data_IF_840778986093
#
_entry.id   IF_840778986093
#
_cell.length_a   1.000
_cell.length_b   1.000
_cell.length_c   1.000
_cell.angle_alpha   90.00
_cell.angle_beta   90.00
_cell.angle_gamma   90.00
#
_symmetry.space_group_name_H-M   'P 1'
#
loop_
_entity.id
_entity.type
_entity.pdbx_description
1 polymer ?
#
# COMPACT_ATOMS: atom_id res chain seq x y z
N UNK A 1 -39.47 3.84 3.76
CA UNK A 1 -38.57 3.55 4.62
C UNK A 1 -37.19 4.92 4.50
N UNK A 2 -37.16 5.83 5.67
CA UNK A 2 -35.66 6.30 5.67
C UNK A 2 -34.66 6.28 6.56
N UNK A 3 -33.45 5.61 6.17
CA UNK A 3 -32.58 4.90 6.52
C UNK A 3 -31.45 6.22 7.10
N UNK A 4 -30.63 6.05 7.82
CA UNK A 4 -30.39 7.35 8.49
C UNK A 4 -28.78 7.21 7.76
N UNK A 5 -28.68 5.92 7.52
CA UNK A 5 -27.21 5.40 6.92
C UNK A 5 -26.99 4.29 5.71
N UNK A 6 -26.17 4.05 5.17
CA UNK A 6 -26.31 3.20 3.91
C UNK A 6 -24.41 2.34 4.30
N UNK A 7 -24.20 1.35 4.80
CA UNK A 7 -23.09 0.72 5.15
C UNK A 7 -22.57 -0.18 3.92
N UNK A 8 -21.41 0.22 3.10
CA UNK A 8 -21.31 -1.03 1.99
C UNK A 8 -19.78 -1.24 1.58
N UNK A 9 -19.25 -2.42 0.99
CA UNK A 9 -18.04 -2.90 1.19
C UNK A 9 -17.24 -1.83 0.03
N UNK A 10 -16.22 -0.97 -0.09
CA UNK A 10 -15.14 -0.40 -1.01
C UNK A 10 -16.12 0.73 -1.52
N UNK A 11 -17.25 1.08 -1.94
CA UNK A 11 -17.90 2.19 -2.72
C UNK A 11 -17.49 2.32 -4.07
N UNK A 12 -16.67 2.10 -4.84
CA UNK A 12 -16.23 2.51 -6.17
C UNK A 12 -16.51 1.02 -7.31
N UNK A 13 -16.96 -0.08 -7.32
CA UNK A 13 -17.24 -0.99 -8.07
C UNK A 13 -19.08 -1.24 -8.07
N UNK A 14 -19.29 -1.81 -9.16
CA UNK A 14 -20.70 -1.94 -9.20
C UNK A 14 -20.89 -3.32 -8.85
N UNK A 15 -21.65 -3.75 -7.84
CA UNK A 15 -22.88 -3.16 -8.03
C UNK A 15 -23.19 -1.72 -6.89
N UNK A 16 -21.86 -1.85 -6.07
CA UNK A 16 -22.45 -0.62 -4.81
C UNK A 16 -21.83 1.19 -5.22
N UNK A 17 -21.24 1.36 -6.23
CA UNK A 17 -20.80 2.40 -6.60
C UNK A 17 -23.26 2.95 -7.03
N UNK A 18 -23.51 1.94 -7.33
CA UNK A 18 -24.61 2.36 -8.07
C UNK A 18 -25.77 2.40 -7.15
N UNK A 19 -25.25 2.17 -5.10
CA UNK A 19 -26.25 2.11 -4.36
C UNK A 19 -25.00 3.62 -3.51
N UNK A 20 -24.28 3.63 -3.98
CA UNK A 20 -23.24 5.07 -3.18
C UNK A 20 -24.14 5.75 -3.88
N UNK A 21 -24.21 6.06 -5.17
CA UNK A 21 -24.34 7.13 -6.19
C UNK A 21 -26.11 7.42 -5.45
N UNK A 22 -26.63 6.20 -5.73
CA UNK A 22 -28.47 6.68 -5.53
C UNK A 22 -28.63 7.12 -4.15
N UNK A 23 -28.11 6.76 -3.01
CA UNK A 23 -27.56 7.11 -1.62
C UNK A 23 -27.47 8.89 -1.73
N UNK A 24 -26.38 9.08 -2.32
CA UNK A 24 -25.75 11.00 -2.17
C UNK A 24 -27.17 11.23 -2.98
N UNK A 25 -27.40 10.80 -3.93
CA UNK A 25 -28.63 11.79 -4.82
C UNK A 25 -29.62 12.27 -3.64
N UNK A 26 -30.19 11.04 -3.03
CA UNK A 26 -31.28 11.14 -2.24
C UNK A 26 -31.02 12.04 -0.76
N UNK A 27 -29.87 12.38 -0.45
CA UNK A 27 -28.81 13.11 0.78
C UNK A 27 -29.24 11.97 1.73
N UNK A 28 -28.97 10.70 1.46
CA UNK A 28 -28.63 9.72 2.68
C UNK A 28 -27.33 9.40 2.82
N UNK A 29 -27.03 9.64 4.26
CA UNK A 29 -25.21 9.16 4.64
C UNK A 29 -24.71 7.47 4.26
N UNK A 30 -23.72 7.73 3.18
CA UNK A 30 -23.03 6.68 2.88
C UNK A 30 -21.56 6.03 3.55
N UNK A 31 -21.23 5.14 4.17
CA UNK A 31 -20.74 4.32 5.02
C UNK A 31 -19.43 3.49 4.16
N UNK A 32 -18.45 3.54 3.76
CA UNK A 32 -17.75 2.58 2.87
C UNK A 32 -17.02 2.20 4.10
N UNK A 33 -16.51 0.79 3.48
CA UNK A 33 -15.35 0.26 4.38
C UNK A 33 -14.50 -0.87 3.19
N UNK A 34 -13.07 -1.21 3.87
CA UNK A 34 -12.24 -1.74 3.50
C UNK A 34 -11.68 -2.84 3.74
N UNK A 35 -10.96 -3.86 4.00
CA UNK A 35 -10.23 -4.60 4.77
C UNK A 35 -9.04 -4.01 4.94
N UNK A 36 -8.81 -4.13 6.74
CA UNK A 36 -7.62 -3.30 6.99
C UNK A 36 -5.93 -4.65 6.66
N UNK A 37 -4.83 -3.68 6.77
CA UNK A 37 -3.92 -4.43 6.99
C UNK A 37 -3.54 -5.91 7.89
N UNK A 38 -3.97 -5.85 9.03
CA UNK A 38 -3.96 -6.92 9.91
C UNK A 38 -5.27 -7.70 9.41
N UNK A 39 -4.98 -9.06 10.35
CA UNK A 39 -6.13 -9.98 9.94
C UNK A 39 -7.27 -10.09 10.71
N UNK A 40 -8.58 -9.96 10.32
CA UNK A 40 -9.80 -10.26 10.79
C UNK A 40 -9.89 -8.21 11.77
N UNK A 41 -9.34 -7.34 10.51
CA UNK A 41 -9.62 -5.92 10.61
C UNK A 41 -10.42 -5.35 9.46
N UNK A 42 -11.19 -4.10 9.37
CA UNK A 42 -11.87 -3.56 8.65
C UNK A 42 -11.77 -1.95 9.00
N UNK A 43 -11.74 -0.84 7.90
CA UNK A 43 -11.34 0.77 7.47
C UNK A 43 -13.15 1.09 7.53
N UNK A 44 -13.21 1.59 7.95
CA UNK A 44 -14.57 2.50 7.90
C UNK A 44 -14.88 3.88 7.80
N UNK A 45 -14.71 4.68 6.83
CA UNK A 45 -15.22 6.25 6.43
C UNK A 45 -16.12 6.17 5.78
N UNK A 46 -17.04 7.85 5.68
CA UNK A 46 -17.76 8.52 5.14
C UNK A 46 -17.32 9.22 3.40
N UNK A 47 -16.05 8.66 3.58
CA UNK A 47 -15.17 8.98 2.51
C UNK A 47 -15.21 7.94 1.67
N UNK A 48 -13.81 7.57 0.78
CA UNK A 48 -13.69 6.36 0.19
C UNK A 48 -12.78 5.74 0.57
N UNK A 49 -13.47 4.46 1.07
CA UNK A 49 -12.37 3.46 2.09
C UNK A 49 -10.92 3.31 1.41
N UNK A 50 -10.86 3.09 -0.13
CA UNK A 50 -10.19 2.74 -1.00
C UNK A 50 -9.27 3.82 -0.68
N UNK A 51 -9.23 4.89 -0.89
CA UNK A 51 -8.24 6.56 -0.62
C UNK A 51 -7.75 6.31 1.02
N UNK A 52 -8.53 5.66 2.02
CA UNK A 52 -7.77 5.32 3.03
C UNK A 52 -7.53 6.94 3.53
N UNK A 53 -8.48 7.57 3.67
CA UNK A 53 -8.47 8.81 4.01
C UNK A 53 -8.42 9.23 5.93
N UNK A 54 -7.41 8.78 6.44
CA UNK A 54 -6.55 9.45 7.48
C UNK A 54 -6.57 10.39 8.02
N UNK A 55 -7.13 10.77 9.44
CA UNK A 55 -6.77 12.49 9.55
C UNK A 55 -5.99 11.70 10.83
N UNK A 56 -4.93 12.44 10.78
CA UNK A 56 -3.58 12.26 12.14
C UNK A 56 -3.86 13.05 12.23
N UNK A 57 -4.02 13.72 13.86
CA UNK A 57 -3.21 15.00 14.32
C UNK A 57 -2.23 15.22 14.35
N UNK A 58 -1.20 16.48 13.91
CA UNK A 58 0.05 16.95 14.49
C UNK A 58 0.46 16.54 15.47
N UNK A 59 -0.20 16.61 16.68
CA UNK A 59 0.33 16.18 18.35
C UNK A 59 0.00 14.61 18.43
N UNK A 60 0.05 13.89 17.29
CA UNK A 60 -0.09 12.69 17.70
C UNK A 60 1.31 12.03 17.70
N UNK A 61 1.46 11.81 18.59
CA UNK A 61 3.04 10.92 18.97
C UNK A 61 3.48 9.14 19.46
N UNK A 62 3.91 8.67 18.89
CA UNK A 62 4.27 7.18 19.24
C UNK A 62 4.36 6.87 20.57
N UNK A 63 4.05 6.63 22.13
CA UNK A 63 4.47 6.34 22.66
C UNK A 63 5.63 5.26 22.74
N UNK A 64 6.69 5.39 23.94
CA UNK A 64 7.70 3.92 23.96
C UNK A 64 7.04 2.43 23.73
N UNK A 65 5.79 2.12 24.10
CA UNK A 65 5.55 1.37 23.90
C UNK A 65 4.28 0.61 22.71
N UNK A 66 3.72 2.00 21.96
CA UNK A 66 3.26 1.82 20.73
C UNK A 66 4.36 1.99 19.27
N UNK A 67 6.32 2.38 19.88
CA UNK A 67 6.97 2.01 18.96
C UNK A 67 7.18 0.64 19.02
N UNK A 68 7.26 -0.29 20.52
CA UNK A 68 7.97 -1.41 20.46
C UNK A 68 6.71 -2.72 19.74
N UNK A 69 5.22 -2.14 19.73
CA UNK A 69 4.77 -3.00 18.91
C UNK A 69 4.51 -2.88 17.70
N UNK A 70 4.93 -1.18 17.22
CA UNK A 70 5.21 -1.54 15.93
C UNK A 70 6.18 -2.33 15.27
N UNK A 71 6.93 -2.30 16.22
CA UNK A 71 9.05 -3.01 15.57
C UNK A 71 8.57 -4.17 15.85
N UNK A 72 7.87 -5.23 16.40
CA UNK A 72 7.23 -6.34 16.57
C UNK A 72 6.60 -6.43 15.30
N UNK A 73 5.43 -6.11 14.77
CA UNK A 73 5.18 -6.05 13.20
C UNK A 73 6.17 -5.86 12.21
N UNK A 74 6.44 -4.61 12.31
CA UNK A 74 8.06 -4.60 11.46
C UNK A 74 8.73 -5.75 11.40
N UNK A 75 9.38 -5.98 12.42
CA UNK A 75 10.15 -7.37 12.11
C UNK A 75 9.58 -8.74 11.88
N UNK A 76 8.05 -9.16 12.05
CA UNK A 76 7.74 -10.05 11.32
C UNK A 76 7.44 -9.85 9.83
N UNK A 77 7.54 -8.62 9.32
CA UNK A 77 6.65 -8.36 8.06
C UNK A 77 7.85 -8.26 7.14
N UNK A 78 9.08 -8.04 8.04
CA UNK A 78 10.50 -7.55 7.40
C UNK A 78 11.24 -9.44 6.95
N UNK A 79 10.65 -10.21 7.78
CA UNK A 79 10.83 -11.92 7.60
C UNK A 79 9.83 -12.44 6.50
N UNK A 80 8.77 -11.58 6.23
CA UNK A 80 7.69 -12.27 5.11
C UNK A 80 6.52 -13.09 5.74
N UNK A 81 6.59 -12.79 7.33
CA UNK A 81 5.34 -13.53 7.51
C UNK A 81 4.37 -12.35 7.97
N UNK A 82 3.70 -12.55 6.99
CA UNK A 82 2.33 -11.74 6.82
C UNK A 82 1.50 -12.00 5.69
N UNK A 83 0.04 -11.50 6.00
CA UNK A 83 -0.95 -11.96 5.06
C UNK A 83 -2.68 -10.76 5.01
N UNK A 84 -2.25 -10.04 4.02
CA UNK A 84 -3.32 -9.14 3.25
C UNK A 84 -4.81 -10.33 3.10
N UNK A 85 -5.79 -9.42 4.09
CA UNK A 85 -7.41 -10.71 3.44
C UNK A 85 -6.99 -11.84 3.63
N UNK A 86 -6.27 -12.52 4.10
CA UNK A 86 -6.13 -14.02 4.63
C UNK A 86 -5.36 -14.63 3.56
N UNK A 87 -4.75 -14.08 2.15
CA UNK A 87 -3.35 -14.30 1.70
C UNK A 87 -1.94 -13.72 1.88
N UNK A 88 -1.52 -15.19 2.32
CA UNK A 88 -0.01 -15.12 2.24
C UNK A 88 0.34 -14.98 0.58
N UNK A 89 1.33 -13.96 0.63
CA UNK A 89 2.05 -13.31 -1.17
C UNK A 89 2.97 -14.17 -0.90
N UNK A 90 3.79 -14.23 0.18
CA UNK A 90 5.45 -14.82 -0.39
C UNK A 90 5.13 -16.00 0.71
N UNK A 91 4.95 -16.95 0.41
CA UNK A 91 5.23 -18.29 1.54
C UNK A 91 6.51 -18.77 1.30
N UNK A 92 7.38 -18.52 0.50
CA UNK A 92 9.34 -18.41 0.41
C UNK A 92 9.52 -17.31 -0.23
N UNK A 93 10.68 -16.55 0.40
CA UNK A 93 11.06 -15.67 0.10
C UNK A 93 12.65 -16.22 -0.29
N UNK A 94 12.65 -15.83 -1.90
CA UNK A 94 14.24 -16.12 -2.34
C UNK A 94 14.99 -14.76 -1.90
N UNK A 95 16.08 -14.82 -1.77
CA UNK A 95 17.14 -13.56 -1.19
C UNK A 95 17.70 -13.65 -2.58
N UNK A 96 18.38 -12.56 -2.81
CA UNK A 96 18.94 -11.94 -4.30
C UNK A 96 20.24 -13.25 -4.28
N UNK A 97 19.85 -13.78 -5.68
CA UNK A 97 20.84 -15.09 -5.84
C UNK A 97 22.10 -14.58 -6.62
N UNK A 98 22.91 -15.35 -6.44
CA UNK A 98 24.60 -15.01 -6.92
C UNK A 98 24.14 -14.40 -8.30
N UNK A 99 23.33 -14.71 -9.30
CA UNK A 99 23.81 -14.45 -10.83
C UNK A 99 23.64 -12.56 -10.13
N UNK A 100 22.14 -12.42 -9.88
CA UNK A 100 21.84 -10.91 -9.87
C UNK A 100 22.65 -10.05 -8.61
N UNK A 101 23.62 -10.73 -8.14
CA UNK A 101 24.85 -9.99 -7.55
C UNK A 101 25.64 -9.90 -8.37
N UNK A 102 26.32 -11.14 -8.86
CA UNK A 102 27.31 -10.65 -10.03
C UNK A 102 27.01 -9.48 -10.89
N UNK A 103 25.52 -9.44 -11.58
CA UNK A 103 24.76 -8.46 -12.26
C UNK A 103 25.02 -7.30 -11.76
N UNK A 104 24.68 -6.95 -10.67
CA UNK A 104 24.57 -5.64 -9.84
C UNK A 104 26.16 -5.43 -9.31
N UNK A 105 27.11 -6.37 -9.52
CA UNK A 105 28.17 -5.55 -8.99
C UNK A 105 29.02 -4.90 -10.42
N UNK A 106 28.49 -4.89 -11.71
CA UNK A 106 28.57 -3.66 -12.64
C UNK A 106 28.21 -2.50 -12.55
N UNK A 107 27.13 -2.29 -11.80
CA UNK A 107 26.85 -0.93 -11.57
C UNK A 107 27.06 -0.05 -10.03
N UNK A 108 26.99 1.43 -10.50
CA UNK A 108 27.05 2.52 -9.64
C UNK A 108 26.46 1.94 -8.35
N UNK A 109 25.03 1.28 -8.24
CA UNK A 109 23.97 1.80 -7.74
C UNK A 109 23.06 0.95 -8.43
N UNK A 110 21.81 0.59 -7.61
CA UNK A 110 20.90 -0.35 -7.90
C UNK A 110 19.59 0.54 -7.22
N UNK A 111 18.42 1.04 -8.30
CA UNK A 111 17.13 1.90 -7.80
C UNK A 111 16.53 0.48 -8.34
N UNK A 112 15.47 -0.22 -7.42
CA UNK A 112 13.97 -0.80 -7.71
C UNK A 112 13.08 0.14 -7.73
N UNK A 113 12.18 -0.51 -8.83
CA UNK A 113 11.17 0.29 -8.86
C UNK A 113 9.84 -0.76 -9.50
N UNK A 114 8.78 -0.43 -7.86
CA UNK A 114 8.34 -1.28 -7.46
C UNK A 114 7.03 -0.55 -8.34
N UNK A 115 6.08 -1.40 -9.29
CA UNK A 115 4.80 -1.35 -9.55
C UNK A 115 3.93 -1.70 -8.81
N UNK A 116 2.02 -1.03 -9.22
CA UNK A 116 1.19 -1.97 -8.30
C UNK A 116 0.14 -2.22 -10.01
N UNK A 117 -0.71 -3.12 -9.16
CA UNK A 117 -2.08 -3.48 -9.87
C UNK A 117 -2.78 -2.46 -10.53
N UNK A 118 -2.57 -2.74 -11.55
CA UNK A 118 -3.38 -1.25 -12.74
C UNK A 118 -4.97 -0.96 -12.59
N UNK A 119 -5.24 -2.00 -12.09
CA UNK A 119 -6.78 -1.85 -12.09
C UNK A 119 -7.60 -1.93 -10.73
N UNK A 120 -6.06 -1.69 -9.68
CA UNK A 120 -6.58 -1.83 -8.33
C UNK A 120 -7.36 -0.06 -7.66
N UNK A 121 -8.35 -0.36 -7.15
CA UNK A 121 -9.08 0.82 -6.92
C UNK A 121 -8.76 2.16 -6.58
N UNK A 122 -7.26 1.94 -5.59
CA UNK A 122 -5.94 2.24 -4.89
C UNK A 122 -5.76 3.46 -6.06
N UNK A 123 -5.98 3.05 -7.33
CA UNK A 123 -5.26 4.20 -8.67
C UNK A 123 -6.14 4.87 -8.84
N UNK A 124 -7.55 5.14 -8.48
CA UNK A 124 -8.38 6.10 -8.53
C UNK A 124 -7.95 7.91 -8.40
N UNK A 125 -7.01 7.69 -7.10
CA UNK A 125 -6.40 9.02 -6.44
C UNK A 125 -5.18 9.09 -6.59
N UNK A 126 -4.58 7.65 -7.17
CA UNK A 126 -2.81 7.78 -7.62
C UNK A 126 -2.53 8.39 -8.54
N UNK A 127 -3.19 9.32 -9.51
CA UNK A 127 -3.00 9.78 -10.53
C UNK A 127 -2.59 10.93 -11.16
N UNK A 128 -2.07 11.82 -9.72
CA UNK A 128 -1.85 13.00 -9.68
C UNK A 128 -0.69 14.24 -10.22
N UNK A 129 0.43 13.34 -10.82
CA UNK A 129 1.29 13.63 -11.44
C UNK A 129 1.37 13.15 -13.39
N UNK A 130 0.97 11.70 -13.70
CA UNK A 130 0.94 11.31 -14.54
C UNK A 130 -0.67 10.55 -14.87
N UNK A 131 -0.83 10.80 -15.94
CA UNK A 131 -2.17 10.39 -16.30
C UNK A 131 -2.05 9.03 -16.03
N UNK A 132 -1.53 7.90 -16.04
CA UNK A 132 -1.25 6.65 -15.34
C UNK A 132 -0.04 6.35 -14.68
N UNK A 133 0.18 4.87 -14.63
CA UNK A 133 1.24 4.13 -14.19
C UNK A 133 2.24 3.79 -15.25
N UNK A 134 1.41 3.63 -16.54
CA UNK A 134 2.30 3.53 -17.65
C UNK A 134 3.48 4.56 -18.37
N UNK A 135 2.47 5.78 -18.10
CA UNK A 135 3.12 6.90 -18.62
C UNK A 135 4.25 7.17 -17.77
N UNK A 136 4.56 7.31 -16.34
CA UNK A 136 5.29 6.64 -15.36
C UNK A 136 6.33 6.03 -15.52
N UNK A 137 5.92 4.96 -16.34
CA UNK A 137 7.08 3.90 -16.63
C UNK A 137 7.78 4.31 -17.98
N UNK A 138 7.34 5.26 -18.73
CA UNK A 138 7.76 5.32 -20.17
C UNK A 138 8.74 6.57 -19.91
N UNK A 139 8.56 7.59 -18.73
CA UNK A 139 9.30 7.88 -17.78
C UNK A 139 10.83 7.49 -17.21
N UNK A 140 10.31 6.40 -16.28
CA UNK A 140 11.31 5.93 -16.12
C UNK A 140 12.25 5.00 -16.68
N UNK A 141 11.47 4.68 -18.11
CA UNK A 141 12.29 3.94 -19.35
C UNK A 141 13.12 5.05 -19.67
N UNK A 142 12.89 6.43 -20.04
CA UNK A 142 14.11 7.43 -19.87
C UNK A 142 14.76 8.01 -19.35
N UNK A 143 14.74 7.69 -17.97
CA UNK A 143 15.97 7.88 -16.84
C UNK A 143 16.32 6.78 -16.96
N UNK A 144 16.19 5.14 -17.54
CA UNK A 144 16.87 3.95 -17.46
C UNK A 144 18.14 4.32 -18.67
N UNK A 145 17.65 4.99 -19.62
CA UNK A 145 18.41 4.93 -20.93
C UNK A 145 19.76 5.85 -20.79
N UNK A 146 19.22 7.09 -20.30
CA UNK A 146 20.37 8.03 -19.52
C UNK A 146 21.21 7.75 -18.59
N UNK A 147 20.77 6.53 -17.52
CA UNK A 147 21.71 6.35 -16.56
C UNK A 147 21.72 4.69 -17.07
N UNK A 148 23.11 4.47 -17.42
CA UNK A 148 23.71 3.38 -17.96
C UNK A 148 24.61 2.91 -16.77
N UNK A 149 25.01 3.76 -16.07
CA UNK A 149 25.76 2.91 -14.64
C UNK A 149 24.72 3.00 -13.69
N UNK A 150 23.44 3.03 -13.32
CA UNK A 150 22.67 2.75 -12.54
C UNK A 150 21.76 1.23 -12.77
N UNK A 151 21.66 0.35 -12.57
CA UNK A 151 21.03 -0.56 -12.27
C UNK A 151 19.56 -0.95 -11.51
N UNK A 152 18.70 -0.33 -12.69
CA UNK A 152 17.29 -0.46 -12.32
C UNK A 152 16.33 -1.86 -12.15
N UNK A 153 15.52 -2.00 -11.40
CA UNK A 153 14.83 -3.27 -10.87
C UNK A 153 13.64 -3.16 -10.83
N UNK A 154 12.96 -3.18 -12.31
CA UNK A 154 11.49 -2.96 -12.11
C UNK A 154 10.37 -4.56 -12.00
N UNK A 155 9.67 -4.20 -10.54
CA UNK A 155 9.15 -5.03 -10.20
C UNK A 155 7.59 -5.60 -10.54
N UNK A 156 7.21 -5.96 -11.36
CA UNK A 156 5.93 -6.38 -11.28
C UNK A 156 4.79 -6.66 -10.12
N UNK A 157 3.77 -6.26 -9.84
CA UNK A 157 3.25 -6.83 -8.59
C UNK A 157 2.82 -7.85 -8.31
N UNK A 158 2.81 -8.82 -7.63
CA UNK A 158 2.29 -10.22 -7.57
C UNK A 158 1.08 -10.82 -7.59
N UNK A 159 -0.10 -9.89 -7.59
CA UNK A 159 -0.99 -10.63 -7.65
C UNK A 159 -1.57 -9.72 -9.26
N UNK A 160 -0.97 -8.69 -10.12
CA UNK A 160 -1.26 -9.52 -12.04
C UNK A 160 -1.54 -10.34 -12.38
N UNK A 161 -1.42 -11.42 -11.88
CA UNK A 161 -1.38 -12.81 -12.65
C UNK A 161 -1.60 -13.70 -11.55
N UNK A 162 -2.59 -13.48 -10.73
CA UNK A 162 -3.29 -14.20 -10.07
C UNK A 162 -4.68 -14.97 -10.85
N UNK A 163 -4.64 -15.80 -10.84
CA UNK A 163 -5.63 -16.73 -11.51
C UNK A 163 -7.22 -15.87 -11.48
N UNK A 164 -7.80 -15.39 -12.62
CA UNK A 164 -8.89 -15.54 -12.07
C UNK A 164 -9.36 -13.75 -12.41
N UNK A 165 -8.12 -13.03 -11.64
CA UNK A 165 -7.96 -11.40 -11.77
C UNK A 165 -7.07 -10.90 -12.63
N UNK A 166 -6.72 -11.77 -14.10
CA UNK A 166 -5.53 -11.27 -14.75
C UNK A 166 -5.89 -9.92 -15.36
N UNK A 167 -4.65 -9.66 -15.61
CA UNK A 167 -4.53 -7.76 -15.89
C UNK A 167 -4.60 -8.08 -17.77
N UNK A 168 -5.63 -7.48 -18.27
CA UNK A 168 -5.94 -6.78 -19.73
C UNK A 168 -4.07 -6.35 -20.25
N UNK A 169 -3.74 -5.65 -19.21
CA UNK A 169 -2.88 -4.73 -19.27
C UNK A 169 -1.59 -4.76 -18.63
N UNK A 170 -0.79 -5.10 -18.83
CA UNK A 170 0.25 -5.92 -17.71
C UNK A 170 1.33 -5.48 -17.66
N UNK A 171 2.45 -4.97 -16.88
CA UNK A 171 3.67 -4.62 -16.71
C UNK A 171 4.25 -5.10 -17.53
N UNK A 172 4.27 -6.55 -17.39
CA UNK A 172 4.61 -7.75 -18.25
C UNK A 172 4.85 -7.59 -19.59
N UNK A 173 3.66 -7.33 -20.46
CA UNK A 173 3.39 -6.63 -21.06
C UNK A 173 3.81 -5.40 -21.29
N UNK A 174 3.91 -4.25 -20.78
CA UNK A 174 4.42 -2.88 -21.11
C UNK A 174 6.38 -3.15 -21.33
N UNK A 175 6.78 -4.02 -20.59
CA UNK A 175 8.35 -4.18 -20.44
C UNK A 175 8.58 -5.10 -21.89
N UNK A 176 8.06 -5.87 -22.53
CA UNK A 176 8.14 -6.82 -23.59
C UNK A 176 7.98 -5.67 -24.68
N UNK A 177 6.99 -4.96 -25.06
CA UNK A 177 6.82 -3.71 -26.04
C UNK A 177 7.70 -3.36 -26.47
N UNK A 178 7.98 -2.48 -25.09
CA UNK A 178 9.04 -1.36 -25.17
C UNK A 178 10.33 -2.09 -24.84
N UNK A 179 11.20 -3.35 -25.03
CA UNK A 179 12.17 -3.79 -25.27
C UNK A 179 12.79 -3.48 -23.95
N UNK A 180 12.20 -3.50 -22.82
CA UNK A 180 12.95 -2.99 -21.00
C UNK A 180 13.96 -4.04 -20.83
N UNK A 181 13.60 -5.82 -21.26
CA UNK A 181 14.29 -6.48 -20.72
C UNK A 181 15.26 -6.63 -21.25
N UNK A 182 15.45 -6.01 -23.03
CA UNK A 182 16.56 -6.02 -23.29
C UNK A 182 17.61 -4.79 -23.42
N UNK A 183 17.22 -3.97 -22.28
CA UNK A 183 18.45 -3.01 -21.64
C UNK A 183 19.43 -3.71 -20.95
N UNK A 184 20.95 -3.39 -20.66
CA UNK A 184 21.94 -3.87 -20.31
C UNK A 184 22.10 -3.38 -18.87
N UNK A 185 21.18 -2.37 -18.21
CA UNK A 185 21.07 -2.12 -17.04
C UNK A 185 20.24 -1.75 -16.39
N UNK A 186 18.77 -3.01 -17.02
CA UNK A 186 17.56 -3.28 -16.39
C UNK A 186 17.65 -4.95 -15.62
N UNK A 187 17.01 -5.10 -14.49
CA UNK A 187 16.65 -6.71 -14.67
C UNK A 187 15.21 -6.44 -14.18
N UNK A 188 14.14 -7.13 -14.88
CA UNK A 188 12.43 -7.29 -14.74
C UNK A 188 12.49 -8.70 -13.88
N UNK A 189 11.73 -8.30 -13.04
CA UNK A 189 11.56 -9.38 -12.21
C UNK A 189 9.66 -9.51 -11.77
N UNK A 190 9.19 -9.92 -12.80
CA UNK A 190 7.66 -10.71 -12.70
C UNK A 190 7.23 -10.93 -12.04
N UNK A 191 5.80 -11.24 -11.81
CA UNK A 191 4.47 -11.05 -10.64
C UNK A 191 4.87 -12.62 -10.16
N UNK A 192 5.21 -13.50 -11.15
CA UNK A 192 5.26 -14.94 -10.22
C UNK A 192 6.87 -15.18 -9.58
N UNK A 193 7.69 -14.10 -9.61
CA UNK A 193 8.72 -14.31 -8.82
C UNK A 193 8.73 -13.85 -7.42
N UNK A 194 9.52 -14.82 -6.78
CA UNK A 194 9.63 -14.81 -5.76
C UNK A 194 10.75 -13.93 -4.82
N UNK A 195 11.82 -12.98 -5.52
CA UNK A 195 13.09 -12.18 -5.08
C UNK A 195 12.45 -11.85 -3.63
N UNK A 196 13.16 -11.15 -2.94
CA UNK A 196 13.44 -10.35 -1.71
C UNK A 196 12.90 -9.22 -2.20
N UNK A 197 11.91 -8.31 -1.80
CA UNK A 197 11.71 -6.67 -1.87
C UNK A 197 12.28 -6.07 -1.04
N UNK A 198 12.76 -6.70 0.30
CA UNK A 198 13.58 -6.10 1.59
C UNK A 198 14.63 -6.19 1.07
N UNK A 199 15.55 -7.75 0.33
CA UNK A 199 16.82 -7.74 0.39
C UNK A 199 17.13 -6.37 -0.26
N UNK A 200 16.24 -6.33 -1.59
CA UNK A 200 16.70 -5.40 -2.48
C UNK A 200 16.34 -3.91 -2.02
N UNK A 201 15.61 -3.37 -1.34
CA UNK A 201 15.44 -2.49 -0.73
C UNK A 201 16.48 -2.12 0.45
N UNK A 202 17.25 -2.95 1.07
CA UNK A 202 18.24 -3.09 1.66
C UNK A 202 19.45 -2.79 1.10
N UNK A 203 19.50 -2.89 0.08
CA UNK A 203 21.17 -2.44 -1.17
C UNK A 203 20.49 -1.49 -1.90
N UNK A 204 19.44 -1.02 -2.02
CA UNK A 204 19.16 -0.27 -2.88
C UNK A 204 19.60 1.93 -2.47
N UNK A 205 20.02 2.17 -3.86
CA UNK A 205 20.44 3.61 -3.63
C UNK A 205 19.07 4.87 -2.83
N UNK A 206 18.17 4.66 -3.90
CA UNK A 206 17.05 4.91 -3.68
C UNK A 206 15.84 3.90 -3.73
N UNK A 207 14.37 3.93 -3.90
CA UNK A 207 13.07 3.23 -4.15
C UNK A 207 12.42 4.39 -4.90
N UNK A 208 12.26 3.63 -6.07
CA UNK A 208 10.84 4.16 -6.81
C UNK A 208 9.76 3.74 -6.71
N UNK A 209 8.09 4.33 -6.77
CA UNK A 209 7.11 3.44 -6.53
C UNK A 209 5.88 4.33 -7.49
N UNK A 210 4.77 4.09 -7.93
CA UNK A 210 4.03 4.52 -7.96
C UNK A 210 3.53 4.70 -7.14
N UNK A 211 2.45 4.11 -6.34
CA UNK A 211 1.40 4.36 -5.07
C UNK A 211 1.79 3.08 -3.81
N UNK A 212 2.54 2.28 -4.50
CA UNK A 212 2.56 1.05 -3.60
C UNK A 212 3.17 1.03 -2.06
N UNK A 213 2.20 0.83 -1.40
CA UNK A 213 2.04 0.31 0.34
C UNK A 213 4.21 -0.14 0.66
N UNK A 214 4.57 -0.84 -0.10
CA UNK A 214 6.27 -1.04 0.09
C UNK A 214 6.82 0.18 0.00
N UNK A 215 6.68 1.51 -0.70
CA UNK A 215 6.99 2.82 -0.43
C UNK A 215 7.24 3.14 1.11
N UNK A 216 6.30 3.15 1.97
CA UNK A 216 5.97 3.30 3.41
C UNK A 216 7.33 2.21 4.23
N UNK A 217 7.41 1.43 3.70
CA UNK A 217 8.25 -0.07 3.97
C UNK A 217 9.72 0.44 3.84
N UNK A 218 9.73 1.10 2.53
CA UNK A 218 11.61 1.21 2.15
C UNK A 218 11.82 2.60 3.42
N UNK A 219 10.79 3.55 3.50
CA UNK A 219 11.22 4.43 4.48
C UNK A 219 11.39 4.62 5.90
N UNK A 220 10.75 3.38 6.61
CA UNK A 220 11.33 2.65 7.81
C UNK A 220 12.42 1.89 7.79
N UNK A 221 12.46 1.46 6.16
CA UNK A 221 14.33 1.08 6.75
C UNK A 221 15.60 1.69 6.11
N UNK A 222 15.01 3.19 6.35
CA UNK A 222 15.79 4.03 5.80
C UNK A 222 16.42 4.65 4.62
N UNK A 223 15.37 4.34 3.63
CA UNK A 223 15.40 4.67 2.08
C UNK A 223 15.06 5.60 1.38
N UNK A 224 15.67 6.24 0.79
CA UNK A 224 14.67 7.47 0.24
C UNK A 224 13.82 6.76 -0.95
N UNK A 225 11.97 7.72 -0.73
CA UNK A 225 11.35 7.13 -1.65
C UNK A 225 11.04 8.14 -2.68
N UNK A 226 10.82 8.14 -3.96
CA UNK A 226 10.14 9.14 -4.91
C UNK A 226 8.99 8.23 -5.44
N UNK A 227 7.83 8.90 -5.16
CA UNK A 227 6.90 8.54 -5.65
C UNK A 227 6.03 9.35 -6.77
N UNK A 228 5.65 8.45 -7.59
CA UNK A 228 5.17 8.28 -9.16
C UNK A 228 3.79 9.23 -8.90
N UNK A 229 2.89 8.48 -7.89
CA UNK A 229 1.31 8.92 -7.58
C UNK A 229 1.37 8.68 -6.72
N UNK A 230 0.12 9.52 -5.96
CA UNK A 230 -0.46 10.07 -4.72
C UNK A 230 -0.54 8.35 -4.16
N UNK A 231 -0.02 8.05 -2.90
CA UNK A 231 -0.37 6.72 -1.92
C UNK A 231 -0.89 7.10 -0.88
N UNK A 232 -1.56 6.10 -0.21
CA UNK A 232 -2.08 6.21 1.19
C UNK A 232 -1.10 7.21 2.01
N UNK A 233 0.12 6.46 2.52
CA UNK A 233 1.09 7.04 3.71
C UNK A 233 1.86 8.85 2.83
N UNK A 234 1.24 9.23 1.57
CA UNK A 234 1.70 10.68 1.33
C UNK A 234 0.97 11.61 1.75
N UNK A 235 0.00 11.17 2.75
CA UNK A 235 -1.05 12.18 3.33
C UNK A 235 -0.13 13.02 4.48
N UNK A 236 0.88 12.26 4.75
CA UNK A 236 1.79 13.15 5.92
C UNK A 236 2.78 13.23 4.95
N UNK A 237 3.92 13.96 5.33
CA UNK A 237 5.20 14.06 4.38
C UNK A 237 6.38 12.99 4.92
N UNK A 238 6.04 11.84 4.36
CA UNK A 238 6.67 10.40 4.04
C UNK A 238 7.68 9.93 3.24
N UNK A 239 6.81 10.55 2.32
CA UNK A 239 8.25 9.61 1.13
C UNK A 239 8.00 11.52 0.03
N UNK A 240 8.94 11.56 -0.93
CA UNK A 240 9.49 12.60 -1.72
C UNK A 240 8.08 12.18 -2.93
N UNK A 241 6.78 13.00 -2.70
CA UNK A 241 5.61 13.36 -4.42
C UNK A 241 5.75 14.68 -4.24
N UNK A 242 6.53 15.13 -5.60
CA UNK A 242 6.56 16.14 -6.31
C UNK A 242 5.34 16.80 -6.90
N UNK A 243 4.72 18.13 -7.61
CA UNK A 243 3.45 18.28 -7.31
C UNK A 243 3.42 18.51 -8.95
N UNK A 244 4.31 18.17 -9.33
CA UNK A 244 4.30 18.42 -11.21
C UNK A 244 5.50 17.54 -11.88
N UNK A 245 5.63 17.11 -13.13
CA UNK A 245 6.48 16.78 -13.63
C UNK A 245 7.89 17.11 -14.19
N UNK A 246 8.00 18.37 -14.25
CA UNK A 246 9.40 19.12 -14.00
C UNK A 246 10.14 18.93 -12.35
N UNK A 247 9.41 19.19 -11.38
CA UNK A 247 9.73 18.82 -10.09
C UNK A 247 10.06 17.57 -9.91
N UNK A 248 9.44 16.52 -10.67
CA UNK A 248 9.50 14.42 -10.54
C UNK A 248 10.40 14.59 -11.22
N UNK A 249 11.38 15.18 -12.51
CA UNK A 249 12.53 15.01 -13.23
C UNK A 249 13.65 15.71 -12.22
N UNK A 250 13.10 16.34 -11.87
CA UNK A 250 14.26 17.41 -11.26
C UNK A 250 14.93 16.08 -10.06
N UNK A 251 14.13 15.99 -9.19
CA UNK A 251 14.21 14.84 -7.69
C UNK A 251 14.78 13.45 -8.73
N UNK A 252 14.62 13.01 -9.59
CA UNK A 252 14.75 11.66 -10.30
C UNK A 252 16.46 12.04 -10.52
N UNK A 253 16.63 13.01 -11.42
CA UNK A 253 18.19 12.74 -11.43
C UNK A 253 18.71 13.63 -10.49
N UNK A 254 18.51 14.67 -9.60
CA UNK A 254 19.14 14.42 -8.46
C UNK A 254 19.66 12.91 -7.68
N UNK A 255 18.40 12.21 -7.48
CA UNK A 255 19.04 10.91 -6.37
C UNK A 255 19.75 10.19 -7.11
N UNK A 256 19.32 10.38 -8.74
CA UNK A 256 20.79 9.54 -9.67
C UNK A 256 21.93 9.60 -9.52
N UNK A 257 22.22 11.08 -9.37
CA UNK A 257 23.61 11.48 -9.50
C UNK A 257 24.15 11.74 -7.73
N UNK A 258 23.72 12.20 -6.42
CA UNK A 258 24.02 12.52 -5.73
C UNK A 258 24.18 10.98 -5.06
N UNK A 259 25.48 11.26 -4.28
CA UNK A 259 26.26 9.57 -3.70
C UNK A 259 25.57 8.88 -3.07
N UNK A 260 24.49 9.41 -2.10
CA UNK A 260 24.05 9.17 -0.69
C UNK A 260 22.67 10.07 -0.67
N UNK A 261 21.50 9.52 -1.43
CA UNK A 261 20.00 10.64 -0.70
C UNK A 261 20.15 10.22 0.65
N UNK A 262 20.38 10.88 1.63
CA UNK A 262 19.14 11.00 2.93
C UNK A 262 18.08 11.06 3.25
N UNK A 263 17.68 10.23 3.76
CA UNK A 263 15.88 10.18 4.27
C UNK A 263 15.53 10.91 5.16
N UNK A 264 14.69 12.45 5.66
CA UNK A 264 14.46 13.53 6.36
C UNK A 264 14.08 12.73 7.50
N UNK A 265 14.50 13.05 8.82
CA UNK A 265 14.12 12.38 9.98
C UNK A 265 12.81 12.38 10.12
N UNK A 266 11.57 13.20 9.89
CA UNK A 266 10.75 13.73 10.13
C UNK A 266 9.76 12.55 8.86
N UNK A 267 10.39 12.56 7.59
CA UNK A 267 9.65 11.19 7.44
C UNK A 267 9.58 9.50 7.96
N UNK A 268 10.82 9.76 8.42
CA UNK A 268 10.88 8.16 9.59
C UNK A 268 9.33 8.29 10.27
N UNK A 269 9.24 9.58 11.36
CA UNK A 269 8.87 9.96 12.07
C UNK A 269 7.13 9.47 11.83
N UNK A 270 6.84 10.33 10.33
CA UNK A 270 5.44 10.41 9.97
C UNK A 270 5.37 9.27 9.28
N UNK A 271 5.99 8.03 8.93
CA UNK A 271 6.13 6.83 8.41
C UNK A 271 5.34 5.77 9.68
N UNK A 272 6.06 6.18 10.89
CA UNK A 272 5.80 5.08 11.82
C UNK A 272 4.24 5.83 12.72
N UNK A 273 4.12 6.62 12.37
CA UNK A 273 2.86 8.00 12.78
C UNK A 273 1.63 7.10 12.00
N UNK A 274 1.83 7.14 10.52
CA UNK A 274 0.81 6.81 9.80
C UNK A 274 0.90 4.95 9.71
N UNK A 275 1.68 4.08 10.08
CA UNK A 275 1.90 3.14 10.10
C UNK A 275 0.94 2.84 11.08
N UNK A 276 1.37 3.09 12.52
CA UNK A 276 0.46 2.96 13.41
C UNK A 276 -0.51 3.24 13.52
N UNK A 277 -1.00 3.80 13.01
CA UNK A 277 -2.66 5.29 13.10
C UNK A 277 -3.54 3.88 12.12
N UNK A 278 -3.22 3.58 11.11
CA UNK A 278 -3.48 2.52 10.25
C UNK A 278 -3.61 1.77 10.39
N UNK A 279 -2.79 0.92 11.54
CA UNK A 279 -2.48 -0.87 11.85
C UNK A 279 -3.76 -0.99 13.17
N UNK A 280 -3.87 -0.11 13.75
CA UNK A 280 -4.17 -0.20 15.66
C UNK A 280 -5.11 0.91 15.64
N UNK A 281 -5.45 1.99 14.85
CA UNK A 281 -6.57 3.16 15.68
C UNK A 281 -7.58 2.96 14.55
N UNK A 282 -6.99 3.36 12.98
CA UNK A 282 -8.09 3.01 12.07
C UNK A 282 -8.58 1.92 11.74
N UNK A 283 -8.26 0.98 11.82
CA UNK A 283 -8.42 -0.47 11.69
C UNK A 283 -9.32 -1.09 12.73
N UNK A 284 -10.58 -1.20 12.79
CA UNK A 284 -11.38 -2.04 13.55
C UNK A 284 -11.29 -3.27 13.89
N UNK A 285 -10.82 -3.96 14.81
CA UNK A 285 -10.63 -5.17 15.01
C UNK A 285 -12.00 -6.17 14.87
N UNK A 286 -11.74 -7.53 14.00
CA UNK A 286 -13.18 -8.37 14.49
C UNK A 286 -12.54 -9.62 14.59
N UNK A 287 -11.63 -9.93 15.46
CA UNK A 287 -10.60 -11.35 15.30
C UNK A 287 -11.88 -11.91 16.37
N UNK A 288 -12.33 -11.07 17.71
CA UNK A 288 -13.39 -12.19 18.51
C UNK A 288 -14.50 -12.74 17.44
N UNK A 289 -15.26 -12.04 16.79
CA UNK A 289 -16.37 -12.87 15.89
C UNK A 289 -15.78 -13.49 14.59
N UNK A 290 -14.87 -13.22 14.27
CA UNK A 290 -14.10 -13.30 12.78
C UNK A 290 -12.87 -14.57 12.82
N UNK A 291 -13.72 -15.71 11.77
CA UNK A 291 -12.25 -16.45 11.46
C UNK A 291 -12.07 -16.88 10.05
N UNK A 292 -11.08 -17.54 9.93
CA UNK A 292 -11.25 -18.14 8.21
C UNK A 292 -11.89 -18.92 7.90
N UNK A 293 -12.68 -18.98 6.91
CA UNK A 293 -13.80 -19.98 6.26
C UNK A 293 -12.97 -20.91 6.44
N UNK A 294 -11.71 -21.39 5.92
CA UNK A 294 -11.25 -22.67 6.09
C UNK A 294 -11.50 -23.52 4.17
N UNK A 295 -12.52 -22.49 3.33
CA UNK A 295 -12.67 -23.06 1.96
C UNK A 295 -12.26 -21.84 0.97
N UNK A 296 -12.03 -21.14 1.37
CA UNK A 296 -11.72 -19.69 0.08
C UNK A 296 -10.86 -19.35 0.72
N UNK A 297 -9.68 -18.51 0.27
CA UNK A 297 -8.39 -17.85 0.67
C UNK A 297 -8.80 -17.08 0.91
N UNK A 298 -8.77 -16.05 2.19
CA UNK A 298 -9.11 -14.69 2.00
C UNK A 298 -10.51 -14.60 2.70
N UNK A 299 -11.50 -15.14 2.37
CA UNK A 299 -12.84 -15.56 3.23
C UNK A 299 -12.72 -15.34 4.72
N UNK A 300 -13.66 -14.81 5.37
CA UNK A 300 -14.02 -15.25 6.12
C UNK A 300 -15.93 -15.63 6.65
N UNK A 301 -15.73 -16.21 7.84
CA UNK A 301 -17.20 -16.44 8.60
C UNK A 301 -16.88 -16.27 9.84
N UNK A 302 -18.22 -16.21 10.65
CA UNK A 302 -18.70 -15.53 12.04
C UNK A 302 -17.82 -17.45 12.83
N UNK A 303 -17.22 -16.84 13.88
CA UNK A 303 -17.21 -17.98 14.86
C UNK A 303 -18.51 -18.21 15.57
N UNK A 304 -18.74 -19.38 16.37
CA UNK A 304 -19.43 -19.69 17.43
C UNK A 304 -19.53 -18.57 18.66
N UNK A 305 -20.62 -17.45 18.85
CA UNK A 305 -20.50 -16.56 20.35
C UNK A 305 -21.92 -16.40 20.62
N UNK A 306 -22.26 -15.95 21.72
CA UNK A 306 -23.55 -15.67 21.87
C UNK A 306 -24.06 -14.29 21.44
N UNK A 307 -24.86 -13.66 20.89
CA UNK A 307 -25.90 -12.57 20.56
C UNK A 307 -25.33 -11.52 21.89
N UNK A 308 -25.15 -11.89 22.95
CA UNK A 308 -25.40 -10.72 24.19
C UNK A 308 -23.74 -10.18 24.23
N UNK A 309 -22.64 -10.66 22.94
CA UNK A 309 -21.61 -10.12 22.74
C UNK A 309 -21.40 -8.95 21.81
N UNK A 310 -22.76 -9.13 21.04
CA UNK A 310 -22.92 -8.13 19.64
C UNK A 310 -23.26 -6.86 20.43
N UNK A 311 -22.80 -6.18 21.33
CA UNK A 311 -23.08 -5.03 21.96
C UNK A 311 -22.08 -3.68 22.61
N UNK A 312 -22.21 -2.56 22.18
CA UNK A 312 -21.05 -1.86 22.19
C UNK A 312 -21.15 -1.58 23.91
N UNK A 313 -21.45 -2.22 24.48
CA UNK A 313 -20.78 -3.12 26.09
C UNK A 313 -19.99 -3.83 26.50
N UNK A 314 -20.30 -4.90 25.42
CA UNK A 314 -19.34 -5.91 25.54
C UNK A 314 -18.27 -6.23 24.76
N UNK A 315 -17.81 -5.28 23.69
CA UNK A 315 -17.12 -5.17 22.59
C UNK A 315 -16.97 -3.66 22.11
N UNK A 316 -15.57 -3.22 22.32
CA UNK A 316 -14.70 -1.47 22.21
C UNK A 316 -15.21 -1.59 20.66
N UNK A 317 -15.07 -2.20 19.73
CA UNK A 317 -14.89 -2.59 18.35
C UNK A 317 -16.28 -2.22 18.19
N UNK A 318 -17.48 -2.53 18.62
CA UNK A 318 -18.80 -2.57 18.08
C UNK A 318 -19.77 -1.41 19.18
N UNK A 319 -18.80 -0.98 19.97
CA UNK A 319 -19.10 0.64 20.12
C UNK A 319 -18.34 1.27 19.00
N UNK A 320 -17.20 1.61 18.85
CA UNK A 320 -16.96 2.24 18.04
C UNK A 320 -17.78 2.21 16.67
N UNK A 321 -17.99 1.20 15.85
CA UNK A 321 -19.24 0.89 14.93
C UNK A 321 -19.90 1.58 15.04
N UNK A 322 -21.01 0.88 16.33
CA UNK A 322 -22.27 1.64 16.74
C UNK A 322 -22.03 2.83 16.52
N UNK A 323 -21.12 4.28 17.30
CA UNK A 323 -21.64 5.04 17.54
C UNK A 323 -20.93 6.19 16.24
N UNK A 324 -19.72 5.31 15.22
CA UNK A 324 -19.16 5.84 14.14
C UNK A 324 -20.91 5.87 12.88
N UNK A 325 -21.29 4.79 13.19
CA UNK A 325 -22.59 4.67 12.12
C UNK A 325 -23.60 5.80 12.47
N UNK A 326 -23.93 5.93 13.88
CA UNK A 326 -25.25 6.32 14.36
C UNK A 326 -25.13 7.67 14.90
N UNK A 327 -23.95 8.34 15.21
CA UNK A 327 -23.28 9.62 15.33
C UNK A 327 -22.84 10.32 14.81
N UNK A 328 -21.94 9.53 13.86
CA UNK A 328 -21.15 10.31 13.33
C UNK A 328 -19.94 10.45 13.85
N UNK A 329 -18.97 9.40 14.74
CA UNK A 329 -17.98 9.59 15.49
C UNK A 329 -17.12 8.94 14.48
N UNK A 330 -15.97 9.16 15.18
CA UNK A 330 -14.42 8.70 14.13
C UNK A 330 -15.09 7.14 14.25
N UNK A 331 -14.30 6.39 13.31
CA UNK A 331 -14.15 5.11 13.12
C UNK A 331 -12.55 4.61 13.92
N UNK A 332 -12.32 4.81 15.14
CA UNK A 332 -11.24 4.84 15.60
C UNK A 332 -11.79 4.41 16.91
N UNK A 333 -10.41 3.83 17.23
CA UNK A 333 -9.81 2.51 18.50
C UNK A 333 -9.22 4.00 19.38
N UNK A 334 -9.95 3.72 20.76
CA UNK A 334 -9.37 4.64 21.85
C UNK A 334 -7.96 3.89 21.99
N UNK A 335 -6.92 5.25 22.61
CA UNK A 335 -5.56 4.58 22.83
C UNK A 335 -5.06 4.21 24.04
#
# INVERSE_FOLDING_TARGET
>A
MHPQAVVEFNGMFYPEAAVRFVCQQKGIRVLTHEVGLRPFTAFFTDGEATAYPIHISPEFQLTPAMNERLDQYLSERFKGNFSMAGIRFWPEMKGLDAAFLEKASHFKQIVPVFTNVIFDTSQVHANTIFADMFIWLDNVKAAIEKHPETLFVIRAHPDEFRAGKEARESVSGWVKQNKVDQLPNVVFVDSQEFLSSYDLIQRSHFVMVYNSTIGLEAILMGKVVLAGGKARFTQLETAYLPKTLPEYDALLEKFLTEPKPEVPAHFIVNARRFLYYQLYLSSLPFDEFLREDGVWKGYVTLKDFPLSQLTPAASTTLRVLSEGILHGNPFEMPL
#
